data_IF_493226128781
#
_entry.id   IF_493226128781
#
_cell.length_a   1.000
_cell.length_b   1.000
_cell.length_c   1.000
_cell.angle_alpha   90.00
_cell.angle_beta   90.00
_cell.angle_gamma   90.00
#
_symmetry.space_group_name_H-M   'P 1'
#
loop_
_entity.id
_entity.type
_entity.pdbx_description
1 polymer ?
#
# COMPACT_ATOMS: atom_id res chain seq x y z
N UNK A 1 7.46 21.44 -14.60
CA UNK A 1 5.89 21.20 -14.43
C UNK A 1 5.49 20.10 -15.47
N UNK A 2 5.36 18.81 -14.94
CA UNK A 2 4.72 17.90 -16.21
C UNK A 2 3.13 17.86 -16.28
N UNK A 3 2.13 18.89 -16.98
CA UNK A 3 1.23 18.95 -17.03
C UNK A 3 0.60 17.68 -17.36
N UNK A 4 -0.03 16.72 -16.89
CA UNK A 4 0.05 15.36 -17.31
C UNK A 4 -1.69 15.29 -18.37
N UNK A 5 -0.63 14.48 -19.37
CA UNK A 5 -2.07 14.59 -20.32
C UNK A 5 -3.19 13.92 -20.64
N UNK A 6 -4.51 14.02 -20.77
CA UNK A 6 -5.58 13.43 -20.63
C UNK A 6 -5.36 12.17 -20.88
N UNK A 7 -4.53 11.39 -21.76
CA UNK A 7 -4.56 10.06 -21.75
C UNK A 7 -3.63 9.59 -20.58
N UNK A 8 -3.03 10.07 -19.85
CA UNK A 8 -2.45 9.38 -18.66
C UNK A 8 -3.44 9.78 -17.33
N UNK A 9 -4.65 11.03 -17.34
CA UNK A 9 -5.37 10.33 -16.25
C UNK A 9 -6.68 9.32 -16.70
N UNK A 10 -6.62 9.35 -17.81
CA UNK A 10 -7.62 7.87 -17.81
C UNK A 10 -7.29 7.05 -17.31
N UNK A 11 -6.23 6.60 -17.69
CA UNK A 11 -5.32 5.34 -17.23
C UNK A 11 -5.45 5.25 -16.09
N UNK A 12 -4.96 6.12 -15.00
CA UNK A 12 -5.22 6.42 -13.88
C UNK A 12 -6.42 6.06 -13.49
N UNK A 13 -7.12 6.38 -13.62
CA UNK A 13 -8.96 6.15 -13.51
C UNK A 13 -9.28 5.10 -13.58
N UNK A 14 -8.96 4.40 -14.88
CA UNK A 14 -9.60 2.86 -15.47
C UNK A 14 -8.71 1.70 -13.97
N UNK A 15 -7.29 2.17 -14.00
CA UNK A 15 -6.73 1.39 -13.05
C UNK A 15 -7.42 1.22 -11.58
N UNK A 16 -7.74 2.51 -10.86
CA UNK A 16 -8.72 2.81 -9.50
C UNK A 16 -9.50 2.13 -9.72
N UNK A 17 -10.19 1.98 -10.88
CA UNK A 17 -11.92 1.63 -10.90
C UNK A 17 -11.86 0.01 -10.48
N UNK A 18 -10.82 -0.76 -11.18
CA UNK A 18 -10.07 -2.56 -11.25
C UNK A 18 -10.34 -2.57 -10.02
N UNK A 19 -9.49 -2.12 -8.85
CA UNK A 19 -9.16 -2.49 -8.14
C UNK A 19 -10.34 -1.92 -6.89
N UNK A 20 -11.01 -0.69 -6.90
CA UNK A 20 -12.09 -0.84 -5.90
C UNK A 20 -13.32 -1.08 -6.13
N UNK A 21 -13.43 -2.61 -6.88
CA UNK A 21 -14.85 -2.97 -7.25
C UNK A 21 -15.24 -3.68 -6.01
N UNK A 22 -16.55 -3.28 -5.47
CA UNK A 22 -16.82 -4.11 -4.12
C UNK A 22 -16.54 -5.78 -3.71
N UNK A 23 -16.13 -6.36 -4.59
CA UNK A 23 -15.61 -8.18 -4.65
C UNK A 23 -14.04 -7.84 -3.99
N UNK A 24 -13.59 -7.06 -4.38
CA UNK A 24 -12.17 -6.35 -4.42
C UNK A 24 -12.05 -6.09 -2.86
N UNK A 25 -12.70 -5.55 -1.95
CA UNK A 25 -12.58 -4.88 -0.82
C UNK A 25 -13.22 -5.31 0.27
N UNK A 26 -13.07 -5.28 1.20
CA UNK A 26 -13.40 -5.07 2.89
C UNK A 26 -13.16 -4.08 3.18
N UNK A 27 -14.80 -3.58 3.93
CA UNK A 27 -15.06 -2.53 4.77
C UNK A 27 -15.09 -2.79 6.16
N UNK A 28 -14.15 -2.79 7.05
CA UNK A 28 -14.63 -2.41 8.78
C UNK A 28 -14.76 -1.83 9.58
N UNK A 29 -16.02 -1.99 10.02
CA UNK A 29 -16.54 -1.69 11.03
C UNK A 29 -15.81 -1.77 12.83
N UNK A 30 -14.83 -0.56 12.69
CA UNK A 30 -14.02 -0.52 13.95
C UNK A 30 -14.55 -0.63 15.36
N UNK A 31 -14.11 -1.58 16.18
CA UNK A 31 -14.66 -1.47 17.77
C UNK A 31 -13.30 -1.11 18.74
N UNK A 32 -13.68 -0.73 19.96
CA UNK A 32 -12.36 -0.65 21.08
C UNK A 32 -11.66 -2.29 21.04
N UNK A 33 -10.36 -2.56 20.85
CA UNK A 33 -9.76 -3.27 21.11
C UNK A 33 -9.39 -4.07 19.71
N UNK A 34 -10.27 -3.62 18.55
CA UNK A 34 -9.52 -4.31 17.03
C UNK A 34 -8.18 -3.94 16.73
N UNK A 35 -7.83 -4.93 15.55
CA UNK A 35 -6.58 -4.76 15.13
C UNK A 35 -6.41 -5.45 13.94
N UNK A 36 -6.19 -4.08 13.04
CA UNK A 36 -5.91 -4.67 11.40
C UNK A 36 -4.27 -4.76 10.87
N UNK A 37 -4.06 -5.71 10.14
CA UNK A 37 -2.88 -5.95 9.58
C UNK A 37 -3.48 -6.03 8.10
N UNK A 38 -2.51 -5.55 7.34
CA UNK A 38 -2.53 -5.39 5.88
C UNK A 38 -0.91 -5.58 5.27
N UNK A 39 -1.30 -6.47 4.50
CA UNK A 39 0.01 -6.04 3.23
C UNK A 39 0.22 -4.88 2.77
N UNK A 40 0.47 -3.83 2.84
CA UNK A 40 0.92 -2.68 1.81
C UNK A 40 1.35 -2.87 0.26
N UNK A 41 1.93 -4.05 0.10
CA UNK A 41 2.26 -3.99 -0.86
C UNK A 41 1.38 -4.66 -2.19
N UNK A 42 0.13 -5.24 -1.64
CA UNK A 42 -1.00 -6.00 -2.08
C UNK A 42 -1.91 -5.22 -2.09
N UNK A 43 -2.43 -4.16 -1.37
CA UNK A 43 -3.25 -3.71 -0.92
C UNK A 43 -3.26 -2.27 -0.81
N UNK A 44 -4.80 -1.72 -0.99
CA UNK A 44 -4.50 -0.72 -0.64
C UNK A 44 -5.97 -0.15 0.12
N UNK A 45 -5.68 0.62 1.37
CA UNK A 45 -6.69 1.15 2.25
C UNK A 45 -7.40 2.88 1.90
N UNK A 46 -8.55 3.18 2.51
CA UNK A 46 -9.20 4.04 2.21
C UNK A 46 -9.67 4.27 3.50
N UNK A 47 -9.79 5.40 4.46
CA UNK A 47 -10.26 5.88 5.98
C UNK A 47 -11.44 6.64 5.49
N UNK A 48 -12.67 6.10 5.76
CA UNK A 48 -13.80 6.68 4.72
C UNK A 48 -14.19 8.12 6.21
N UNK A 49 -14.59 9.15 5.30
CA UNK A 49 -14.70 10.02 6.48
C UNK A 49 -15.98 10.31 6.64
N UNK A 50 -17.03 9.50 7.21
CA UNK A 50 -18.11 9.84 7.27
C UNK A 50 -19.29 9.38 9.12
N UNK A 51 -18.45 10.39 9.98
CA UNK A 51 -18.31 10.70 10.61
C UNK A 51 -18.38 12.16 11.76
N UNK A 52 -18.85 12.94 10.55
CA UNK A 52 -19.12 14.31 10.93
C UNK A 52 -17.69 14.79 11.37
N UNK A 53 -17.77 15.56 12.80
CA UNK A 53 -16.96 16.39 13.45
C UNK A 53 -16.62 15.35 14.96
N UNK A 54 -17.07 14.12 14.56
CA UNK A 54 -16.50 12.99 15.57
C UNK A 54 -14.79 12.99 15.67
N UNK A 55 -14.16 12.42 17.09
CA UNK A 55 -12.90 12.43 17.04
C UNK A 55 -12.47 11.21 17.01
N UNK A 56 -11.42 10.67 15.88
CA UNK A 56 -11.34 9.67 15.51
C UNK A 56 -9.81 9.07 15.57
N UNK A 57 -8.95 8.14 16.49
CA UNK A 57 -8.20 7.97 16.74
C UNK A 57 -7.09 6.49 16.03
N UNK A 58 -6.27 6.30 15.90
CA UNK A 58 -5.81 4.97 15.60
C UNK A 58 -4.77 4.80 15.72
N UNK A 59 -3.73 4.00 16.38
CA UNK A 59 -1.98 4.06 16.06
C UNK A 59 -1.61 2.68 15.19
N UNK A 60 -0.56 3.47 14.53
CA UNK A 60 -0.33 2.61 13.35
C UNK A 60 1.43 2.01 14.01
N UNK A 61 1.36 1.04 13.38
CA UNK A 61 2.81 0.34 13.27
C UNK A 61 3.46 0.14 11.89
N UNK A 62 4.13 0.50 11.29
CA UNK A 62 4.40 0.18 9.48
C UNK A 62 6.26 -0.64 9.52
N UNK A 63 6.11 -1.66 8.91
CA UNK A 63 7.16 -2.40 8.84
C UNK A 63 8.29 -1.95 7.58
N UNK A 64 9.31 -2.10 7.69
CA UNK A 64 10.27 -1.89 6.36
C UNK A 64 10.27 -2.78 5.60
N UNK A 65 10.77 -2.66 4.73
CA UNK A 65 10.75 -3.92 3.62
C UNK A 65 11.64 -3.74 2.09
N UNK A 66 11.49 -4.46 1.06
CA UNK A 66 12.69 -4.70 -0.17
C UNK A 66 12.00 -3.11 -0.87
N UNK A 67 13.10 -3.37 -1.95
CA UNK A 67 12.57 -1.85 -3.27
C UNK A 67 11.58 -2.85 -4.23
N UNK A 68 10.03 -2.58 -4.76
CA UNK A 68 9.48 -3.07 -5.64
C UNK A 68 10.43 -3.52 -6.64
N UNK A 69 10.45 -4.93 -7.65
CA UNK A 69 10.89 -4.91 -8.67
C UNK A 69 9.82 -4.92 -9.91
N UNK A 70 9.84 -4.40 -11.39
CA UNK A 70 9.33 -4.75 -12.34
C UNK A 70 8.86 -6.72 -12.98
N UNK A 71 7.62 -6.63 -13.33
CA UNK A 71 7.90 -8.11 -14.08
C UNK A 71 8.75 -8.92 -14.54
N UNK A 72 9.89 -8.07 -15.07
CA UNK A 72 11.84 -8.11 -15.39
C UNK A 72 12.57 -8.26 -14.80
N UNK A 73 12.35 -8.21 -13.40
CA UNK A 73 13.07 -8.30 -12.00
C UNK A 73 13.90 -6.86 -12.44
N UNK A 74 13.23 -5.53 -13.03
CA UNK A 74 14.32 -4.24 -12.80
C UNK A 74 13.50 -3.79 -11.33
N UNK A 75 14.81 -2.70 -10.75
CA UNK A 75 14.20 -2.65 -9.66
C UNK A 75 13.86 -0.71 -9.85
N UNK A 76 12.73 -0.38 -9.00
CA UNK A 76 12.79 1.01 -8.89
C UNK A 76 13.54 1.45 -8.99
N UNK A 77 13.62 3.17 -9.30
CA UNK A 77 14.33 3.64 -9.66
C UNK A 77 14.05 5.41 -8.96
N UNK A 78 15.27 5.70 -7.84
CA UNK A 78 15.49 6.98 -7.48
C UNK A 78 15.33 7.98 -8.32
N UNK A 79 14.63 9.31 -8.29
CA UNK A 79 14.46 10.23 -8.92
C UNK A 79 14.87 11.57 -8.01
N UNK A 80 14.03 11.34 -6.87
CA UNK A 80 14.68 12.79 -6.02
C UNK A 80 14.62 11.96 -4.45
N UNK A 81 15.26 12.81 -3.53
CA UNK A 81 14.88 12.29 -1.90
C UNK A 81 15.83 11.23 -1.58
N UNK A 82 15.99 10.81 -0.66
CA UNK A 82 16.93 9.97 0.40
C UNK A 82 15.85 9.31 1.32
N UNK A 83 15.38 8.17 1.52
CA UNK A 83 14.41 7.45 2.71
C UNK A 83 15.29 6.50 3.77
N UNK A 84 17.04 6.65 3.96
CA UNK A 84 17.68 5.81 4.47
C UNK A 84 17.33 6.65 6.30
N UNK A 85 16.79 7.27 6.19
CA UNK A 85 16.68 7.51 7.84
C UNK A 85 15.34 7.05 8.67
N UNK A 86 14.53 7.22 7.26
CA UNK A 86 13.04 6.48 7.57
C UNK A 86 13.04 4.74 7.84
N UNK A 87 13.26 3.95 7.30
CA UNK A 87 14.06 2.94 7.64
C UNK A 87 14.87 2.54 6.51
N UNK A 88 15.83 0.84 7.12
CA UNK A 88 16.34 0.12 6.15
C UNK A 88 15.93 -0.41 5.20
N UNK A 89 16.47 -0.99 3.97
CA UNK A 89 15.94 -1.67 3.35
C UNK A 89 16.06 -3.35 3.52
N UNK A 90 15.39 -3.76 3.84
CA UNK A 90 14.82 -5.46 4.65
C UNK A 90 15.08 -6.10 2.74
N UNK A 91 16.21 -6.97 2.65
CA UNK A 91 15.98 -7.58 1.84
C UNK A 91 15.32 -9.18 1.98
N UNK A 92 14.44 -9.71 0.94
CA UNK A 92 12.91 -10.13 0.82
C UNK A 92 13.58 -11.93 1.41
N UNK A 93 13.76 -12.22 2.94
CA UNK A 93 14.39 -13.42 3.09
C UNK A 93 14.23 -14.60 1.73
N UNK A 94 15.04 -15.20 1.45
CA UNK A 94 14.80 -16.40 0.43
C UNK A 94 14.01 -17.19 1.07
N UNK A 95 13.09 -17.19 -0.28
CA UNK A 95 11.56 -18.49 0.36
C UNK A 95 11.75 -19.30 1.38
N UNK A 96 11.36 -19.05 2.50
CA UNK A 96 11.58 -19.92 4.16
C UNK A 96 10.04 -21.17 3.19
N UNK A 97 10.07 -21.56 2.06
CA UNK A 97 9.21 -23.16 2.15
C UNK A 97 9.82 -23.93 2.61
N UNK A 98 9.74 -23.73 3.85
CA UNK A 98 10.81 -24.81 4.48
C UNK A 98 10.24 -24.90 5.74
N UNK A 99 8.49 -25.35 6.00
CA UNK A 99 7.75 -26.30 6.29
C UNK A 99 7.77 -27.75 5.33
N UNK A 100 8.99 -28.37 5.68
CA UNK A 100 9.52 -29.83 5.73
C UNK A 100 8.55 -30.07 7.22
N UNK A 101 7.81 -30.94 7.53
CA UNK A 101 7.14 -32.01 8.60
C UNK A 101 8.25 -32.59 9.30
#
# INVERSE_FOLDING_TARGET
MSVSSPGHLRLHARSRRQHEQLPDTVRWNWRPGDVAISDNRATRHYAVADYDDQFRRLNRVTLAWDIPVDVHGAPSRVVAGDAARYAPVVDAAPNRHAWAG
#
